data_IF_704369654919
#
_entry.id   IF_704369654919
#
_cell.length_a   1.000
_cell.length_b   1.000
_cell.length_c   1.000
_cell.angle_alpha   90.00
_cell.angle_beta   90.00
_cell.angle_gamma   90.00
#
_symmetry.space_group_name_H-M   'P 1'
#
loop_
_entity.id
_entity.type
_entity.pdbx_description
1 polymer ?
#
# COMPACT_ATOMS: atom_id res chain seq x y z
N UNK A 1 59.25 -1.85 -19.46
CA UNK A 1 59.59 -2.12 -18.09
C UNK A 1 57.94 -1.95 -17.19
N UNK A 2 58.02 -2.99 -16.67
CA UNK A 2 56.32 -3.19 -15.93
C UNK A 2 56.72 -2.10 -14.87
N UNK A 3 55.45 -1.56 -14.70
CA UNK A 3 55.30 -0.55 -12.80
C UNK A 3 55.56 -1.72 -12.19
N UNK A 4 56.02 -0.89 -10.91
CA UNK A 4 56.80 -1.97 -9.58
C UNK A 4 55.41 -2.15 -8.83
N UNK A 5 54.25 -1.86 -9.23
CA UNK A 5 53.13 -2.05 -7.97
C UNK A 5 52.53 -3.63 -8.87
N UNK A 6 52.65 -3.44 -10.35
CA UNK A 6 52.46 -4.64 -11.41
C UNK A 6 53.37 -6.02 -10.98
N UNK A 7 54.53 -5.83 -11.06
CA UNK A 7 55.87 -6.80 -10.59
C UNK A 7 55.23 -7.38 -9.50
N UNK A 8 54.98 -6.55 -8.25
CA UNK A 8 54.73 -7.16 -7.07
C UNK A 8 53.36 -7.94 -6.75
N UNK A 9 52.31 -7.73 -7.61
CA UNK A 9 51.09 -8.59 -7.68
C UNK A 9 51.68 -9.36 -8.79
N UNK A 10 52.13 -9.81 -9.64
CA UNK A 10 52.32 -10.96 -10.08
C UNK A 10 53.11 -11.29 -9.32
N UNK A 11 54.14 -11.30 -8.79
CA UNK A 11 54.58 -11.93 -7.26
C UNK A 11 54.02 -12.70 -6.47
N UNK A 12 53.33 -11.67 -5.98
CA UNK A 12 51.93 -12.00 -5.37
C UNK A 12 50.76 -13.30 -5.76
N UNK A 13 50.48 -12.73 -6.87
CA UNK A 13 49.95 -14.14 -7.72
C UNK A 13 50.48 -15.65 -7.48
N UNK A 14 51.97 -15.22 -8.10
CA UNK A 14 52.66 -16.57 -8.09
C UNK A 14 53.15 -17.27 -6.92
N UNK A 15 52.98 -16.80 -5.94
CA UNK A 15 53.44 -17.27 -4.64
C UNK A 15 52.28 -17.87 -3.88
N UNK A 16 50.92 -17.57 -4.66
CA UNK A 16 49.35 -17.83 -3.76
C UNK A 16 48.52 -18.76 -4.83
N UNK A 17 48.84 -18.94 -5.82
CA UNK A 17 47.76 -19.83 -6.70
C UNK A 17 49.05 -20.27 -7.66
N UNK A 18 48.71 -21.70 -7.68
CA UNK A 18 49.21 -23.19 -8.24
C UNK A 18 48.34 -22.82 -9.22
N UNK A 19 49.45 -23.53 -10.70
CA UNK A 19 48.32 -24.17 -11.79
C UNK A 19 48.55 -22.55 -12.49
N UNK A 20 48.47 -21.37 -12.24
CA UNK A 20 48.24 -20.37 -13.22
C UNK A 20 49.15 -20.18 -14.70
N UNK A 21 49.87 -21.36 -15.16
CA UNK A 21 50.36 -21.50 -15.81
C UNK A 21 49.60 -22.39 -17.16
N UNK A 22 48.97 -23.24 -16.43
CA UNK A 22 48.49 -24.86 -16.99
C UNK A 22 46.59 -24.42 -17.48
N UNK A 23 45.80 -23.53 -16.46
CA UNK A 23 44.62 -23.61 -15.92
C UNK A 23 43.92 -22.52 -15.81
N UNK A 24 42.55 -22.47 -16.45
CA UNK A 24 42.16 -21.17 -15.69
C UNK A 24 42.07 -21.40 -14.27
N UNK A 25 42.21 -20.53 -13.30
CA UNK A 25 42.27 -20.28 -11.60
C UNK A 25 41.59 -19.22 -11.12
N UNK A 26 40.74 -19.90 -10.05
CA UNK A 26 39.97 -18.30 -9.52
C UNK A 26 40.87 -18.15 -8.37
N UNK A 27 40.45 -16.67 -8.78
CA UNK A 27 41.57 -15.62 -8.20
C UNK A 27 40.76 -14.89 -7.44
N UNK A 28 40.81 -14.50 -5.50
CA UNK A 28 40.26 -13.29 -4.68
C UNK A 28 41.17 -12.47 -4.62
N UNK A 29 40.02 -11.23 -5.75
CA UNK A 29 41.23 -10.33 -5.54
C UNK A 29 40.85 -9.50 -3.90
N UNK A 30 40.09 -9.63 -2.79
CA UNK A 30 40.32 -9.34 -1.46
C UNK A 30 41.22 -9.50 -1.00
N UNK A 31 42.07 -11.31 -0.82
CA UNK A 31 43.11 -11.27 -0.52
C UNK A 31 44.69 -11.16 -1.34
N UNK A 32 44.54 -10.40 -2.36
CA UNK A 32 45.37 -9.88 -3.41
C UNK A 32 45.71 -8.54 -2.63
N UNK A 33 44.63 -8.11 -2.59
CA UNK A 33 44.31 -6.66 -2.05
C UNK A 33 45.07 -6.53 -0.50
N UNK A 34 44.45 -7.14 0.09
CA UNK A 34 45.43 -7.71 1.46
C UNK A 34 46.58 -7.80 1.54
N UNK A 35 47.50 -8.49 0.61
CA UNK A 35 48.73 -8.83 0.25
C UNK A 35 49.38 -8.11 -0.09
N UNK A 36 49.07 -7.03 -1.18
CA UNK A 36 49.74 -5.99 -1.92
C UNK A 36 48.94 -4.42 -1.11
N UNK A 37 48.98 -4.67 0.33
CA UNK A 37 48.68 -3.63 0.73
C UNK A 37 47.99 -2.08 -0.26
N UNK A 38 46.57 -2.40 -1.01
CA UNK A 38 46.03 -2.00 -2.50
C UNK A 38 44.89 -1.67 -1.76
N UNK A 39 44.05 -1.27 -2.41
CA UNK A 39 42.00 -1.12 -2.19
C UNK A 39 41.85 -2.63 -3.52
N UNK A 40 41.13 -3.10 -3.44
CA UNK A 40 40.39 -4.10 -4.22
C UNK A 40 40.34 -3.70 -5.56
N UNK A 41 39.95 -1.94 -5.50
CA UNK A 41 39.30 -1.96 -6.65
C UNK A 41 40.81 -1.25 -8.07
N UNK A 42 41.97 -1.19 -7.37
CA UNK A 42 43.09 -0.74 -7.66
C UNK A 42 43.99 -2.22 -8.55
N UNK A 43 43.25 -3.51 -7.26
CA UNK A 43 44.00 -4.47 -8.06
C UNK A 43 43.20 -5.11 -9.00
N UNK A 44 42.01 -5.23 -9.65
CA UNK A 44 41.12 -4.73 -10.19
C UNK A 44 41.27 -4.31 -11.28
N UNK A 45 41.90 -3.25 -11.58
CA UNK A 45 42.45 -2.25 -12.43
C UNK A 45 43.44 -2.13 -12.88
N UNK A 46 44.57 -3.04 -11.77
CA UNK A 46 46.00 -3.29 -12.55
C UNK A 46 45.59 -5.06 -13.26
N UNK A 47 45.24 -6.10 -12.80
CA UNK A 47 44.64 -7.35 -13.34
C UNK A 47 43.60 -6.58 -14.87
N UNK A 48 42.81 -5.66 -15.52
CA UNK A 48 42.43 -5.64 -16.25
C UNK A 48 43.45 -4.90 -17.36
N UNK A 49 44.62 -3.78 -16.61
CA UNK A 49 45.86 -2.99 -17.63
C UNK A 49 46.44 -4.18 -18.19
N UNK A 50 47.18 -5.24 -17.19
CA UNK A 50 48.05 -6.36 -17.47
C UNK A 50 47.47 -7.20 -18.28
N UNK A 51 46.07 -7.51 -18.37
CA UNK A 51 45.33 -8.13 -19.44
C UNK A 51 45.36 -7.24 -20.70
N UNK A 52 45.18 -6.14 -20.83
CA UNK A 52 45.07 -5.82 -21.92
C UNK A 52 46.42 -5.52 -22.57
N UNK A 53 47.36 -5.36 -21.68
CA UNK A 53 48.63 -5.53 -22.33
C UNK A 53 49.18 -7.06 -22.53
N UNK A 54 48.12 -8.06 -22.69
CA UNK A 54 48.01 -9.49 -23.27
C UNK A 54 49.44 -9.90 -21.85
N UNK A 55 49.71 -9.62 -20.64
CA UNK A 55 50.68 -10.41 -19.78
C UNK A 55 49.63 -11.31 -18.92
N UNK A 56 48.27 -11.13 -19.53
CA UNK A 56 47.64 -12.39 -18.51
C UNK A 56 46.41 -12.69 -19.36
N UNK A 57 45.56 -13.41 -18.96
CA UNK A 57 43.93 -13.89 -18.85
C UNK A 57 43.36 -13.52 -18.08
N UNK A 58 42.56 -12.37 -17.90
CA UNK A 58 42.05 -12.15 -16.77
C UNK A 58 40.16 -12.11 -17.28
N UNK A 59 39.83 -12.57 -16.37
CA UNK A 59 37.87 -12.60 -16.59
C UNK A 59 37.52 -12.01 -15.18
N UNK A 60 37.12 -10.66 -15.45
CA UNK A 60 36.56 -10.03 -13.98
C UNK A 60 35.32 -10.70 -13.65
N UNK A 61 35.33 -10.79 -12.40
CA UNK A 61 33.90 -11.42 -11.59
C UNK A 61 33.01 -10.24 -11.86
N UNK A 62 32.04 -11.25 -12.44
CA UNK A 62 30.67 -10.37 -13.13
C UNK A 62 29.73 -9.72 -11.73
N UNK A 63 29.75 -8.41 -11.70
CA UNK A 63 28.88 -7.64 -10.65
C UNK A 63 26.97 -7.85 -10.88
N UNK A 64 26.79 -8.39 -12.08
CA UNK A 64 24.96 -8.77 -12.66
C UNK A 64 24.88 -9.14 -10.69
N UNK A 65 23.71 -8.60 -10.28
CA UNK A 65 22.86 -9.56 -8.84
C UNK A 65 22.49 -11.10 -10.03
N UNK A 66 22.36 -12.14 -8.94
CA UNK A 66 22.03 -13.20 -9.30
C UNK A 66 20.58 -13.96 -8.66
N UNK A 67 20.03 -14.11 -8.92
CA UNK A 67 19.07 -15.31 -8.01
C UNK A 67 19.67 -16.45 -7.73
N UNK A 68 20.20 -17.04 -6.69
CA UNK A 68 20.45 -18.52 -6.70
C UNK A 68 19.28 -19.10 -5.39
N UNK A 69 18.52 -20.21 -6.61
CA UNK A 69 17.26 -20.84 -6.14
C UNK A 69 18.58 -21.85 -5.32
N UNK A 70 17.73 -22.48 -3.89
CA UNK A 70 19.01 -23.25 -2.79
C UNK A 70 18.26 -24.69 -2.99
N UNK A 71 17.27 -24.62 -4.23
CA UNK A 71 16.73 -26.40 -4.50
C UNK A 71 17.25 -26.35 -5.97
N UNK A 72 17.38 -27.63 -6.01
CA UNK A 72 17.33 -27.76 -7.53
C UNK A 72 16.30 -27.57 -8.71
N UNK A 73 16.15 -27.63 -9.46
CA UNK A 73 15.20 -27.28 -10.34
C UNK A 73 13.92 -28.86 -10.81
N UNK A 74 13.36 -29.36 -10.42
CA UNK A 74 12.48 -30.77 -10.37
C UNK A 74 12.11 -30.77 -11.89
N UNK A 75 12.35 -32.05 -12.49
CA UNK A 75 11.08 -32.31 -13.71
C UNK A 75 9.52 -32.30 -13.56
N UNK A 76 8.82 -32.04 -14.63
CA UNK A 76 7.61 -31.88 -14.29
C UNK A 76 6.96 -33.16 -14.17
N UNK A 77 7.64 -34.08 -14.55
CA UNK A 77 7.38 -36.09 -14.54
C UNK A 77 7.49 -36.09 -12.71
N UNK A 78 7.96 -35.23 -11.78
CA UNK A 78 8.12 -35.50 -10.54
C UNK A 78 7.37 -34.41 -9.22
N UNK A 79 6.64 -33.31 -10.44
CA UNK A 79 6.16 -32.41 -9.85
C UNK A 79 4.80 -32.73 -9.10
N UNK A 80 4.85 -33.59 -8.04
CA UNK A 80 3.16 -33.70 -7.08
C UNK A 80 2.77 -32.35 -6.56
N UNK A 81 1.73 -32.19 -7.32
CA UNK A 81 0.47 -30.72 -6.29
C UNK A 81 -0.26 -31.78 -5.97
N UNK A 82 -0.16 -31.98 -4.26
CA UNK A 82 -1.47 -32.66 -3.74
C UNK A 82 -2.68 -31.87 -4.01
N UNK A 83 -3.97 -33.11 -3.51
CA UNK A 83 -4.85 -32.68 -3.81
C UNK A 83 -5.59 -31.84 -2.49
N UNK A 84 -4.54 -32.22 -1.89
CA UNK A 84 -5.16 -30.97 -0.48
C UNK A 84 -4.84 -29.30 -0.63
N UNK A 85 -3.80 -29.27 -1.31
CA UNK A 85 -2.80 -27.81 -1.65
C UNK A 85 -3.58 -27.84 -2.93
N UNK A 86 -4.17 -28.11 -3.77
CA UNK A 86 -5.17 -27.97 -4.83
C UNK A 86 -6.61 -27.45 -4.60
N UNK A 87 -7.19 -28.09 -3.98
CA UNK A 87 -8.06 -27.68 -2.69
C UNK A 87 -8.22 -26.37 -2.27
N UNK A 88 -7.37 -26.56 -1.16
CA UNK A 88 -7.12 -25.22 -0.25
C UNK A 88 -6.98 -23.79 -1.29
N UNK A 89 -6.13 -23.81 -2.13
CA UNK A 89 -5.88 -22.87 -3.44
C UNK A 89 -7.58 -22.26 -4.31
N UNK A 90 -8.57 -23.64 -4.28
CA UNK A 90 -9.22 -23.42 -4.96
C UNK A 90 -10.38 -23.12 -3.98
N UNK A 91 -10.99 -23.17 -2.86
CA UNK A 91 -11.81 -22.69 -2.05
C UNK A 91 -11.23 -21.28 -1.50
N UNK A 92 -9.96 -20.66 -1.70
CA UNK A 92 -9.39 -19.41 -1.48
C UNK A 92 -9.85 -18.78 -2.55
N UNK A 93 -9.75 -18.75 -3.98
CA UNK A 93 -10.05 -18.48 -5.11
C UNK A 93 -11.60 -18.00 -5.06
N UNK A 94 -12.04 -19.59 -4.85
CA UNK A 94 -14.18 -19.20 -4.55
C UNK A 94 -14.28 -18.24 -4.02
N UNK A 95 -13.83 -18.01 -2.70
CA UNK A 95 -13.75 -16.85 -1.46
C UNK A 95 -13.73 -15.52 -2.49
N UNK A 96 -12.32 -15.39 -3.00
CA UNK A 96 -12.33 -14.21 -3.56
C UNK A 96 -13.39 -13.84 -4.93
N UNK A 97 -13.63 -14.86 -5.64
CA UNK A 97 -14.68 -14.69 -6.70
C UNK A 97 -16.08 -13.94 -5.91
N UNK A 98 -16.30 -14.39 -4.40
CA UNK A 98 -17.31 -14.27 -4.26
C UNK A 98 -17.74 -12.84 -3.41
N UNK A 99 -16.22 -12.97 -3.00
CA UNK A 99 -16.26 -11.47 -2.43
C UNK A 99 -16.26 -9.85 -3.68
N UNK A 100 -15.58 -10.43 -4.60
CA UNK A 100 -15.86 -9.36 -5.47
C UNK A 100 -17.23 -9.69 -6.21
N UNK A 101 -18.12 -10.86 -6.24
CA UNK A 101 -19.63 -10.64 -7.14
C UNK A 101 -20.12 -9.95 -5.63
N UNK A 102 -19.99 -9.77 -4.41
CA UNK A 102 -20.43 -9.08 -3.30
C UNK A 102 -20.16 -7.67 -3.47
N UNK A 103 -18.96 -7.83 -3.52
CA UNK A 103 -18.83 -6.15 -3.85
C UNK A 103 -19.30 -5.21 -5.31
N UNK A 104 -19.94 -5.79 -6.42
CA UNK A 104 -20.38 -5.43 -7.36
C UNK A 104 -21.92 -5.47 -6.89
N UNK A 105 -22.75 -6.32 -6.62
CA UNK A 105 -23.76 -6.63 -6.51
C UNK A 105 -24.57 -5.96 -5.28
N UNK A 106 -23.70 -5.55 -3.83
CA UNK A 106 -24.03 -4.87 -3.30
C UNK A 106 -24.24 -3.22 -2.86
N UNK A 107 -25.74 -3.25 -3.55
CA UNK A 107 -25.90 -1.61 -3.25
C UNK A 107 -26.23 -0.72 -2.15
N UNK A 108 -26.54 -1.53 -0.79
CA UNK A 108 -26.91 -0.85 0.63
C UNK A 108 -25.38 -0.72 1.46
N UNK A 109 -24.49 -1.24 0.94
CA UNK A 109 -23.48 -1.01 1.99
C UNK A 109 -22.39 -0.26 1.48
N UNK A 110 -21.45 0.47 1.89
CA UNK A 110 -20.34 1.82 1.13
C UNK A 110 -19.69 0.89 0.61
N UNK A 111 -18.88 1.09 -0.52
CA UNK A 111 -18.25 0.21 -1.29
C UNK A 111 -16.55 0.44 -0.22
N UNK A 112 -16.52 1.64 0.00
CA UNK A 112 -14.98 1.58 0.33
C UNK A 112 -14.93 0.83 2.11
N UNK A 113 -15.76 1.01 2.97
CA UNK A 113 -16.51 0.40 4.05
C UNK A 113 -15.97 -1.46 3.34
N UNK A 114 -16.49 -1.82 2.56
CA UNK A 114 -16.39 -3.48 2.20
C UNK A 114 -14.87 -3.77 1.81
N UNK A 115 -14.11 -2.65 1.16
CA UNK A 115 -12.75 -2.87 0.68
C UNK A 115 -11.53 -3.01 2.00
N UNK A 116 -12.12 -2.07 3.25
CA UNK A 116 -11.56 -2.10 4.08
C UNK A 116 -11.66 -3.41 5.36
N UNK A 117 -13.32 -4.02 5.29
CA UNK A 117 -13.37 -4.89 5.75
C UNK A 117 -12.42 -6.37 5.30
N UNK A 118 -12.45 -6.38 3.65
CA UNK A 118 -12.06 -7.21 2.91
C UNK A 118 -10.72 -7.38 3.34
N UNK A 119 -9.79 -6.54 3.35
CA UNK A 119 -8.28 -6.30 4.06
C UNK A 119 -8.23 -6.60 5.78
N UNK A 120 -9.32 -7.40 6.50
CA UNK A 120 -9.00 -7.14 7.97
C UNK A 120 -9.18 -5.83 8.81
N UNK A 121 -9.60 -4.80 7.84
CA UNK A 121 -9.76 -3.75 8.26
C UNK A 121 -11.01 -3.61 9.76
N UNK A 122 -11.05 -3.22 11.29
CA UNK A 122 -11.96 -3.29 12.47
C UNK A 122 -12.77 -1.89 11.93
N UNK A 123 -14.12 -1.57 11.99
CA UNK A 123 -14.99 -0.60 12.14
C UNK A 123 -14.82 0.57 11.07
N UNK A 124 -14.53 -0.19 9.70
CA UNK A 124 -14.60 1.19 9.13
C UNK A 124 -15.62 1.99 8.71
N UNK A 125 -15.85 3.06 8.68
CA UNK A 125 -16.84 4.07 8.52
C UNK A 125 -17.38 4.34 7.00
N UNK A 126 -18.39 4.74 6.95
CA UNK A 126 -19.08 5.18 5.61
C UNK A 126 -18.26 6.40 4.82
N UNK A 127 -17.21 6.03 3.80
CA UNK A 127 -16.40 7.66 2.67
C UNK A 127 -17.50 8.16 2.44
N UNK A 128 -18.70 8.55 2.31
CA UNK A 128 -19.42 9.46 1.94
C UNK A 128 -19.08 10.03 0.72
N UNK A 129 -18.40 9.39 -0.15
CA UNK A 129 -17.85 9.70 -1.52
C UNK A 129 -17.90 8.48 -2.87
N UNK A 130 -18.29 7.38 -2.44
CA UNK A 130 -18.65 6.66 -3.21
C UNK A 130 -20.91 6.29 -3.83
N UNK A 131 -20.29 5.61 -4.97
CA UNK A 131 -22.01 5.90 -5.81
C UNK A 131 -22.76 5.05 -4.50
N UNK A 132 -22.90 4.61 -3.60
CA UNK A 132 -23.62 3.58 -2.69
C UNK A 132 -24.03 5.31 -1.50
N UNK A 133 -23.25 5.71 -1.11
CA UNK A 133 -23.11 7.10 0.09
C UNK A 133 -23.94 7.82 -0.67
N UNK A 134 -23.56 8.45 -2.20
CA UNK A 134 -24.24 9.38 -2.76
C UNK A 134 -25.53 8.94 -3.19
N UNK A 135 -26.01 7.94 -3.80
CA UNK A 135 -27.12 7.30 -3.42
C UNK A 135 -28.33 7.57 -1.98
N UNK A 136 -27.64 7.32 -0.75
CA UNK A 136 -28.46 7.72 0.41
C UNK A 136 -28.47 9.03 0.28
N UNK A 137 -27.36 9.59 0.30
CA UNK A 137 -27.63 11.17 0.39
C UNK A 137 -28.41 12.00 -0.77
N UNK A 138 -29.86 11.83 -0.50
CA UNK A 138 -30.79 12.17 -1.27
C UNK A 138 -30.75 14.03 -0.88
N UNK A 139 -30.21 14.52 -0.01
CA UNK A 139 -30.30 15.57 -0.36
C UNK A 139 -29.28 16.46 -0.91
N UNK A 140 -28.59 15.39 -1.85
CA UNK A 140 -27.54 16.22 -2.55
C UNK A 140 -26.57 16.66 -2.03
N UNK A 141 -26.09 15.82 -1.06
CA UNK A 141 -24.63 17.04 0.02
C UNK A 141 -23.82 15.91 0.15
N UNK A 142 -22.29 16.09 0.19
CA UNK A 142 -21.28 15.66 0.85
C UNK A 142 -21.61 15.01 2.31
N UNK A 143 -21.19 13.62 3.11
CA UNK A 143 -20.87 13.68 4.41
C UNK A 143 -20.05 14.67 5.39
N UNK A 144 -19.16 15.59 4.21
CA UNK A 144 -18.57 16.76 5.07
C UNK A 144 -19.91 17.17 6.15
N UNK A 145 -20.58 17.93 4.38
CA UNK A 145 -21.12 18.87 4.37
C UNK A 145 -22.40 19.08 5.29
N UNK A 146 -23.10 17.81 4.89
CA UNK A 146 -23.89 17.46 5.80
C UNK A 146 -24.29 16.75 7.33
N UNK A 147 -22.57 16.25 8.30
CA UNK A 147 -22.36 16.39 9.09
C UNK A 147 -22.28 17.80 9.25
N UNK A 148 -21.58 18.66 8.92
CA UNK A 148 -21.18 20.24 9.73
C UNK A 148 -22.90 20.68 10.18
N UNK A 149 -23.51 20.88 9.04
CA UNK A 149 -24.92 21.67 8.70
C UNK A 149 -26.04 20.95 10.22
N UNK A 150 -25.49 19.43 10.53
CA UNK A 150 -26.55 18.44 11.45
C UNK A 150 -25.77 19.09 12.74
N UNK A 151 -24.43 19.36 12.81
CA UNK A 151 -23.87 19.45 14.11
C UNK A 151 -24.01 20.79 14.36
N UNK A 152 -24.13 22.13 13.83
CA UNK A 152 -24.69 23.28 13.91
C UNK A 152 -26.23 23.29 14.18
N UNK A 153 -26.90 22.93 13.58
CA UNK A 153 -28.51 22.96 13.58
C UNK A 153 -28.43 22.06 15.10
N UNK A 154 -27.81 20.68 15.68
CA UNK A 154 -28.45 20.36 16.83
C UNK A 154 -27.66 21.02 18.19
N UNK A 155 -26.74 22.04 17.82
CA UNK A 155 -25.85 22.79 18.53
C UNK A 155 -26.92 23.92 18.84
N UNK A 156 -27.62 24.48 17.90
CA UNK A 156 -28.76 25.76 17.87
C UNK A 156 -29.72 25.71 18.61
N UNK A 157 -30.43 24.03 18.62
CA UNK A 157 -31.68 23.63 19.21
C UNK A 157 -30.91 22.47 20.91
N UNK A 158 -29.82 22.68 20.99
CA UNK A 158 -29.16 22.24 22.18
C UNK A 158 -30.41 22.36 23.61
N UNK A 159 -31.08 23.59 23.87
CA UNK A 159 -31.43 24.01 24.49
C UNK A 159 -32.99 24.34 24.85
N UNK A 160 -33.55 22.80 23.81
CA UNK A 160 -34.97 22.82 23.58
C UNK A 160 -35.92 23.42 23.43
N UNK A 161 -35.18 24.58 23.00
CA UNK A 161 -36.50 25.73 22.32
C UNK A 161 -36.89 25.97 21.24
N UNK A 162 -38.30 25.94 20.73
CA UNK A 162 -38.69 25.54 19.25
C UNK A 162 -38.39 27.00 18.81
N UNK A 163 -37.42 26.80 18.34
CA UNK A 163 -37.05 27.89 16.70
C UNK A 163 -37.67 28.10 15.36
N UNK A 164 -38.26 29.26 15.03
CA UNK A 164 -38.62 29.63 13.74
C UNK A 164 -37.62 28.83 12.59
N UNK A 165 -38.40 27.89 11.69
CA UNK A 165 -37.25 27.63 10.66
C UNK A 165 -36.11 28.52 10.09
N UNK A 166 -36.77 29.31 9.61
CA UNK A 166 -36.16 30.61 8.66
C UNK A 166 -35.20 31.34 9.40
N UNK A 167 -35.68 31.92 10.88
CA UNK A 167 -34.20 31.89 12.24
C UNK A 167 -33.23 30.66 12.42
N UNK A 168 -33.55 29.76 12.04
CA UNK A 168 -32.70 28.70 11.98
C UNK A 168 -31.70 28.25 10.88
N UNK A 169 -32.00 28.48 10.08
CA UNK A 169 -31.68 28.21 8.51
C UNK A 169 -30.64 29.59 8.85
N UNK A 170 -31.08 31.05 9.24
CA UNK A 170 -30.33 32.13 8.89
C UNK A 170 -29.09 31.88 9.99
N UNK A 171 -29.42 31.49 10.91
CA UNK A 171 -28.15 31.41 12.21
C UNK A 171 -27.31 29.90 11.63
N UNK A 172 -27.05 29.89 10.57
CA UNK A 172 -26.47 28.37 10.16
C UNK A 172 -25.85 29.63 8.73
N UNK A 173 -25.78 30.36 8.70
CA UNK A 173 -26.07 31.16 6.87
C UNK A 173 -24.44 31.35 7.00
N UNK A 174 -23.37 30.35 7.22
CA UNK A 174 -22.25 30.37 6.20
C UNK A 174 -21.98 29.70 5.28
N UNK A 175 -23.20 29.28 5.01
CA UNK A 175 -23.35 28.05 3.44
C UNK A 175 -24.99 28.30 2.86
N UNK A 176 -24.98 27.96 1.75
CA UNK A 176 -25.82 28.05 0.99
C UNK A 176 -27.29 27.52 1.74
N UNK A 177 -28.24 28.32 1.70
CA UNK A 177 -29.89 28.64 2.23
C UNK A 177 -30.62 27.19 1.94
N UNK A 178 -30.26 26.55 0.77
CA UNK A 178 -30.61 25.67 0.03
C UNK A 178 -30.42 24.00 0.95
N UNK A 179 -29.23 23.76 0.98
CA UNK A 179 -28.36 22.98 1.89
C UNK A 179 -28.52 22.89 2.85
N UNK A 180 -28.89 23.72 4.02
CA UNK A 180 -30.06 23.70 5.10
C UNK A 180 -30.86 23.22 5.24
N UNK A 181 -32.05 23.57 3.93
CA UNK A 181 -33.18 23.50 4.58
C UNK A 181 -33.43 21.58 4.18
N UNK A 182 -32.61 21.39 2.95
CA UNK A 182 -32.07 19.76 2.83
C UNK A 182 -32.38 19.08 3.68
N UNK A 183 -30.80 19.42 4.73
CA UNK A 183 -30.41 18.71 5.70
C UNK A 183 -31.47 18.69 7.17
N UNK A 184 -32.33 20.02 7.02
CA UNK A 184 -33.43 20.14 8.30
C UNK A 184 -34.79 19.04 8.19
N UNK A 185 -34.86 19.14 6.78
CA UNK A 185 -36.06 18.47 6.22
C UNK A 185 -35.80 16.77 6.03
N UNK A 186 -34.26 16.39 5.81
CA UNK A 186 -33.98 14.93 5.97
C UNK A 186 -34.25 14.28 7.69
N UNK A 187 -33.95 15.48 8.52
CA UNK A 187 -33.76 15.39 9.90
C UNK A 187 -35.25 14.96 10.09
N UNK A 188 -36.14 15.75 9.83
CA UNK A 188 -37.68 15.59 10.34
C UNK A 188 -38.06 14.26 9.86
N UNK A 189 -37.42 14.00 8.55
CA UNK A 189 -37.89 12.78 7.55
C UNK A 189 -37.79 11.37 8.64
N UNK A 190 -36.60 11.22 9.23
CA UNK A 190 -35.91 10.47 9.91
C UNK A 190 -36.50 10.73 11.11
N UNK A 191 -37.13 11.62 11.48
CA UNK A 191 -38.08 11.49 13.02
C UNK A 191 -37.47 12.32 13.64
N UNK A 192 -36.09 12.61 13.55
CA UNK A 192 -34.29 13.31 14.95
C UNK A 192 -35.33 14.92 14.77
N UNK A 193 -35.72 15.54 14.31
CA UNK A 193 -36.39 17.15 14.86
C UNK A 193 -37.96 16.60 14.30
N UNK A 194 -39.02 17.33 15.06
CA UNK A 194 -40.62 17.61 15.00
C UNK A 194 -40.71 19.22 14.31
N UNK A 195 -41.62 19.58 13.56
CA UNK A 195 -42.27 20.91 12.99
C UNK A 195 -43.56 20.87 13.21
N UNK A 196 -43.41 21.46 14.17
CA UNK A 196 -45.13 22.41 14.36
C UNK A 196 -45.05 24.25 14.35
N UNK A 197 -46.05 24.68 13.23
CA UNK A 197 -46.66 25.72 13.26
C UNK A 197 -45.19 26.78 12.75
N UNK A 198 -44.39 26.28 11.57
CA UNK A 198 -43.28 26.55 11.66
C UNK A 198 -42.06 27.15 12.28
N UNK A 199 -42.06 26.12 13.66
CA UNK A 199 -41.36 26.33 14.77
C UNK A 199 -40.45 24.48 14.73
N UNK A 200 -39.03 24.31 14.30
CA UNK A 200 -38.53 23.24 14.68
C UNK A 200 -37.77 22.98 16.29
N UNK A 201 -37.84 21.78 16.54
CA UNK A 201 -37.54 21.55 17.60
C UNK A 201 -36.69 20.19 17.65
N UNK A 202 -35.60 20.17 18.58
CA UNK A 202 -35.18 18.57 18.44
C UNK A 202 -36.21 17.68 19.54
N UNK A 203 -36.46 16.54 19.13
CA UNK A 203 -36.87 15.39 19.74
C UNK A 203 -36.26 14.91 20.64
N UNK A 204 -36.50 15.16 22.27
CA UNK A 204 -36.16 14.62 23.07
C UNK A 204 -35.83 12.93 22.96
N UNK A 205 -35.04 12.16 22.22
CA UNK A 205 -34.81 10.64 22.53
C UNK A 205 -34.63 10.50 23.86
N UNK A 206 -35.61 9.47 24.10
CA UNK A 206 -35.75 8.87 25.71
C UNK A 206 -34.62 7.78 25.81
N UNK A 207 -33.73 8.42 26.58
CA UNK A 207 -32.47 7.35 26.88
C UNK A 207 -32.84 6.27 27.20
N UNK A 208 -32.25 5.34 26.22
CA UNK A 208 -32.85 3.72 26.45
C UNK A 208 -31.11 3.46 27.46
N UNK A 209 -31.64 2.83 28.59
CA UNK A 209 -30.38 1.89 29.15
C UNK A 209 -30.53 0.90 28.66
#
# INVERSE_FOLDING_TARGET
>A
RLDKDSDELLHAILRNYTGVFSDDVYIDESMLAVRTGKSRKEVTEKLISLSRLRYIRYIPQKKTPFIVFTTSREETQFVSISRAVYEERKKRFEKRIHSMIGYVEEEAVCRSRMLLIYFDEKNPRDCGCCDVCLKKNETGLSNYEFRRIKEQVEMLLGDGQPRRINNLVDSVADENTEKVIRVIRFLIDAGELNLEDDRVSAKRSKNHR
#
